data_IF_156767694800
#
_entry.id   IF_156767694800
#
_cell.length_a   1.000
_cell.length_b   1.000
_cell.length_c   1.000
_cell.angle_alpha   90.00
_cell.angle_beta   90.00
_cell.angle_gamma   90.00
#
_symmetry.space_group_name_H-M   'P 1'
#
loop_
_entity.id
_entity.type
_entity.pdbx_description
1 polymer ?
#
# COMPACT_ATOMS: atom_id res chain seq x y z
N UNK A 1 2.77 -57.63 -4.81
CA UNK A 1 3.01 -56.73 -3.79
C UNK A 1 3.80 -55.44 -3.28
N UNK A 2 4.56 -55.13 -4.82
CA UNK A 2 5.35 -54.42 -4.34
C UNK A 2 6.02 -52.99 -5.00
N UNK A 3 4.51 -53.05 -6.08
CA UNK A 3 4.96 -51.50 -7.13
C UNK A 3 4.17 -50.39 -6.50
N UNK A 4 2.89 -50.34 -5.34
CA UNK A 4 2.13 -49.59 -4.80
C UNK A 4 3.17 -48.20 -4.00
N UNK A 5 3.93 -48.80 -3.09
CA UNK A 5 4.97 -48.32 -2.42
C UNK A 5 5.74 -47.18 -3.01
N UNK A 6 6.10 -47.48 -3.80
CA UNK A 6 6.68 -46.12 -4.88
C UNK A 6 6.41 -45.18 -5.56
N UNK A 7 4.95 -45.41 -5.83
CA UNK A 7 4.67 -44.35 -6.48
C UNK A 7 3.65 -43.46 -5.45
N UNK A 8 3.62 -44.08 -3.89
CA UNK A 8 3.01 -42.64 -3.31
C UNK A 8 4.40 -42.24 -3.00
N UNK A 9 5.47 -42.72 -2.68
CA UNK A 9 6.86 -41.73 -2.34
C UNK A 9 7.26 -40.91 -3.72
N UNK A 10 7.15 -40.87 -4.90
CA UNK A 10 7.51 -39.90 -5.51
C UNK A 10 6.99 -38.70 -5.90
N UNK A 11 5.37 -39.64 -5.54
CA UNK A 11 4.33 -38.36 -5.46
C UNK A 11 4.26 -37.12 -4.40
N UNK A 12 5.08 -38.01 -2.62
CA UNK A 12 5.44 -36.55 -1.67
C UNK A 12 6.64 -36.30 -1.93
N UNK A 13 7.47 -36.78 -2.94
CA UNK A 13 8.87 -36.06 -3.16
C UNK A 13 8.53 -34.79 -4.58
N UNK A 14 7.43 -35.37 -5.17
CA UNK A 14 7.20 -34.50 -6.19
C UNK A 14 6.80 -33.17 -5.85
N UNK A 15 5.57 -32.95 -4.80
CA UNK A 15 4.80 -31.93 -4.32
C UNK A 15 5.77 -31.31 -3.19
N UNK A 16 6.68 -31.58 -2.57
CA UNK A 16 7.19 -31.39 -1.61
C UNK A 16 8.81 -30.33 -2.48
N UNK A 17 9.18 -30.79 -3.50
CA UNK A 17 10.10 -30.08 -4.51
C UNK A 17 9.42 -28.88 -4.89
N UNK A 18 8.02 -29.41 -5.86
CA UNK A 18 7.77 -28.40 -6.31
C UNK A 18 7.25 -27.02 -5.58
N UNK A 19 6.64 -27.38 -4.30
CA UNK A 19 6.99 -26.15 -3.31
C UNK A 19 8.40 -25.63 -2.91
N UNK A 20 9.41 -26.29 -2.58
CA UNK A 20 10.63 -25.76 -1.94
C UNK A 20 11.29 -24.85 -2.92
N UNK A 21 10.57 -25.12 -4.34
CA UNK A 21 11.49 -24.41 -5.84
C UNK A 21 10.80 -23.08 -5.77
N UNK A 22 9.02 -23.01 -5.24
CA UNK A 22 8.44 -22.00 -5.69
C UNK A 22 8.59 -20.97 -4.68
N UNK A 23 8.76 -21.13 -3.62
CA UNK A 23 9.48 -20.53 -2.31
C UNK A 23 10.50 -19.80 -2.91
N UNK A 24 11.45 -20.93 -3.25
CA UNK A 24 12.97 -20.00 -3.50
C UNK A 24 13.25 -19.07 -4.55
N UNK A 25 11.92 -19.50 -5.66
CA UNK A 25 11.72 -18.79 -7.07
C UNK A 25 11.10 -17.24 -6.31
N UNK A 26 10.20 -16.84 -5.23
CA UNK A 26 9.48 -16.07 -4.86
C UNK A 26 11.13 -15.02 -4.21
N UNK A 27 11.76 -15.73 -2.96
CA UNK A 27 12.70 -14.95 -2.63
C UNK A 27 14.03 -14.73 -3.07
N UNK A 28 14.28 -15.09 -4.42
CA UNK A 28 15.07 -14.92 -5.42
C UNK A 28 14.66 -13.75 -6.28
N UNK A 29 13.45 -13.38 -6.45
CA UNK A 29 12.66 -12.71 -7.53
C UNK A 29 12.46 -11.04 -6.70
N UNK A 30 12.41 -11.47 -5.19
CA UNK A 30 12.16 -10.21 -4.34
C UNK A 30 13.25 -9.40 -4.15
N UNK A 31 13.34 -8.10 -5.13
CA UNK A 31 14.83 -7.35 -4.96
C UNK A 31 14.22 -6.22 -3.73
N UNK A 32 15.07 -6.11 -3.23
CA UNK A 32 14.62 -4.70 -2.11
C UNK A 32 14.93 -5.44 -0.83
N UNK A 33 14.53 -4.56 -0.24
CA UNK A 33 14.22 -4.93 1.63
C UNK A 33 13.52 -4.21 2.24
N UNK A 34 12.39 -4.71 3.32
CA UNK A 34 11.25 -4.20 3.62
C UNK A 34 11.23 -3.26 4.89
N UNK A 35 10.10 -1.92 4.84
CA UNK A 35 10.05 -1.72 6.59
C UNK A 35 8.18 -1.49 6.85
N UNK A 36 8.18 -1.26 7.81
CA UNK A 36 7.17 -1.17 8.14
C UNK A 36 6.79 -0.40 9.48
N UNK A 37 6.00 0.36 9.66
CA UNK A 37 5.54 1.24 10.46
C UNK A 37 3.88 0.86 10.70
N UNK A 38 3.39 0.88 12.30
CA UNK A 38 2.45 0.88 12.43
C UNK A 38 1.76 1.26 14.03
N UNK A 39 0.56 1.49 13.47
CA UNK A 39 0.54 2.26 14.92
C UNK A 39 -0.40 1.42 16.14
N UNK A 40 -1.83 1.37 16.29
CA UNK A 40 -2.09 -0.07 17.05
C UNK A 40 -2.21 0.39 18.82
N UNK A 41 -1.59 1.97 18.92
CA UNK A 41 -1.98 2.42 20.53
C UNK A 41 -3.01 3.41 20.49
N UNK A 42 -3.36 3.56 19.67
CA UNK A 42 -4.80 4.35 19.57
C UNK A 42 -5.53 4.29 18.39
N UNK A 43 -7.06 4.28 18.32
CA UNK A 43 -7.96 4.58 17.45
C UNK A 43 -7.87 3.00 16.22
N UNK A 44 -6.81 2.19 16.09
CA UNK A 44 -6.87 0.99 15.38
C UNK A 44 -6.07 -0.38 16.13
N UNK A 45 -7.45 -0.69 16.48
CA UNK A 45 -7.11 -2.14 17.48
C UNK A 45 -7.22 -3.49 16.38
N UNK A 46 -7.75 -3.37 15.12
CA UNK A 46 -7.13 -4.19 14.17
C UNK A 46 -5.30 -4.07 13.66
N UNK A 47 -4.59 -3.15 14.12
CA UNK A 47 -3.40 -3.74 14.08
C UNK A 47 -2.78 -4.82 14.70
N UNK A 48 -3.46 -4.70 15.87
CA UNK A 48 -3.45 -6.00 16.76
C UNK A 48 -3.39 -7.26 16.32
N UNK A 49 -4.04 -7.35 14.68
CA UNK A 49 -4.09 -8.40 14.06
C UNK A 49 -3.34 -8.26 12.53
N UNK A 50 -3.39 -7.61 12.24
CA UNK A 50 -2.63 -6.91 11.03
C UNK A 50 -1.29 -7.44 10.88
N UNK A 51 -0.81 -6.58 11.59
CA UNK A 51 0.81 -6.55 12.60
C UNK A 51 1.59 -8.09 12.53
N UNK A 52 0.35 -9.12 12.97
CA UNK A 52 1.14 -10.62 13.22
C UNK A 52 0.68 -11.32 11.92
N UNK A 53 -0.31 -11.16 11.41
CA UNK A 53 -0.25 -11.33 9.78
C UNK A 53 0.31 -11.14 8.64
N UNK A 54 0.95 -9.79 9.02
CA UNK A 54 1.89 -9.58 7.75
C UNK A 54 3.22 -10.57 7.69
N UNK A 55 3.69 -9.92 9.05
CA UNK A 55 4.74 -11.08 9.66
C UNK A 55 4.52 -12.75 9.38
N UNK A 56 3.30 -12.81 9.22
CA UNK A 56 3.31 -14.27 8.61
C UNK A 56 3.64 -14.17 7.39
N UNK A 57 2.99 -13.52 6.64
CA UNK A 57 3.02 -13.29 5.32
C UNK A 57 4.34 -13.46 4.52
N UNK A 58 5.33 -12.73 5.18
CA UNK A 58 6.67 -12.32 5.03
C UNK A 58 7.18 -13.49 5.08
N UNK A 59 6.65 -14.37 6.81
CA UNK A 59 7.90 -15.51 6.59
C UNK A 59 7.17 -16.58 5.57
N UNK A 60 6.12 -16.71 5.71
CA UNK A 60 5.48 -17.86 4.64
C UNK A 60 6.07 -18.34 2.89
N UNK A 61 6.17 -16.68 2.70
CA UNK A 61 6.24 -16.32 1.14
C UNK A 61 7.84 -16.41 1.26
N UNK A 62 8.73 -16.80 2.26
CA UNK A 62 10.25 -16.65 2.16
C UNK A 62 11.13 -15.56 2.52
N UNK A 63 10.69 -14.46 2.47
CA UNK A 63 10.94 -12.77 2.54
C UNK A 63 11.23 -12.19 3.98
N UNK A 64 10.94 -13.22 4.80
CA UNK A 64 11.33 -12.36 6.21
C UNK A 64 12.74 -11.72 6.31
N UNK A 65 13.42 -12.29 6.00
CA UNK A 65 14.83 -11.72 5.99
C UNK A 65 15.44 -10.50 5.39
N UNK A 66 14.13 -10.35 4.27
CA UNK A 66 14.04 -8.68 3.80
C UNK A 66 13.61 -7.38 4.60
N UNK A 67 12.62 -7.95 5.92
CA UNK A 67 12.51 -6.97 6.80
C UNK A 67 13.43 -6.35 7.73
N UNK A 68 14.02 -4.93 7.71
CA UNK A 68 15.01 -4.85 8.36
C UNK A 68 14.52 -3.72 9.17
N UNK A 69 13.30 -3.39 9.29
CA UNK A 69 12.75 -2.35 10.00
C UNK A 69 11.32 -3.00 10.64
N UNK A 70 10.82 -2.68 12.12
CA UNK A 70 9.64 -2.58 12.38
C UNK A 70 9.10 -1.72 13.30
N UNK A 71 8.73 -0.51 13.24
CA UNK A 71 8.28 0.08 14.39
C UNK A 71 6.72 -0.08 14.64
N UNK A 72 5.99 -0.10 15.77
CA UNK A 72 4.87 -0.06 16.42
C UNK A 72 4.26 1.06 17.14
N UNK A 73 3.23 1.16 18.05
CA UNK A 73 2.38 2.12 18.41
C UNK A 73 3.07 3.58 18.12
N UNK A 74 2.82 4.04 16.96
CA UNK A 74 3.66 5.06 16.23
C UNK A 74 2.98 6.36 16.59
N UNK A 75 1.60 6.34 16.90
CA UNK A 75 1.02 7.78 17.11
C UNK A 75 1.69 8.27 18.79
N UNK A 76 2.92 9.15 18.85
CA UNK A 76 3.44 9.77 19.35
C UNK A 76 3.07 10.70 20.22
N UNK A 77 1.72 11.41 20.38
CA UNK A 77 1.49 12.56 21.18
C UNK A 77 0.67 11.54 22.14
N UNK A 78 -0.23 10.25 22.03
CA UNK A 78 -1.39 9.75 22.86
C UNK A 78 -0.13 8.65 23.08
N UNK A 79 -0.42 8.15 24.81
CA UNK A 79 -0.33 6.87 25.12
C UNK A 79 -1.62 5.96 25.95
N UNK A 80 -1.53 5.22 25.44
CA UNK A 80 -2.37 4.48 26.22
C UNK A 80 -1.29 2.65 26.69
N UNK A 81 -1.90 2.44 27.59
CA UNK A 81 -0.49 1.59 28.50
C UNK A 81 -0.91 0.28 27.74
N UNK A 82 -2.56 0.11 28.08
CA UNK A 82 -3.02 -1.00 27.47
C UNK A 82 -2.73 -1.59 26.45
N UNK A 83 -3.51 -0.81 25.70
CA UNK A 83 -3.30 -1.21 23.97
C UNK A 83 -1.45 -0.69 23.65
N UNK A 84 -0.47 0.09 23.72
CA UNK A 84 0.55 -0.27 23.83
C UNK A 84 0.79 -2.04 24.17
N UNK A 85 0.48 -2.14 25.16
CA UNK A 85 1.01 -3.77 25.69
C UNK A 85 0.29 -5.09 24.48
N UNK A 86 -0.89 -4.82 24.33
CA UNK A 86 -1.47 -5.47 23.22
C UNK A 86 -0.84 -5.91 22.12
N UNK A 87 -1.16 -4.74 21.36
CA UNK A 87 0.07 -4.45 19.98
C UNK A 87 1.67 -4.75 20.62
N UNK A 88 2.48 -4.51 21.32
CA UNK A 88 3.51 -5.10 21.25
C UNK A 88 3.33 -6.43 21.57
N UNK A 89 3.04 -7.04 22.15
CA UNK A 89 2.10 -8.98 22.37
C UNK A 89 1.92 -9.24 21.43
N UNK A 90 1.29 -8.71 20.41
CA UNK A 90 0.65 -9.35 19.06
C UNK A 90 2.33 -9.15 18.07
N UNK A 91 2.66 -8.06 17.75
CA UNK A 91 3.87 -7.88 17.22
C UNK A 91 5.09 -9.12 17.69
N UNK A 92 5.53 -9.01 18.83
CA UNK A 92 6.66 -9.60 19.58
C UNK A 92 6.17 -10.88 19.56
N UNK A 93 4.98 -11.68 19.76
CA UNK A 93 4.45 -12.79 19.69
C UNK A 93 4.62 -13.42 18.13
N UNK A 94 4.44 -12.68 16.91
CA UNK A 94 4.63 -13.28 16.07
C UNK A 94 6.14 -13.26 15.48
N UNK A 95 6.90 -12.31 16.00
CA UNK A 95 8.50 -12.18 15.71
C UNK A 95 8.95 -13.52 16.20
N UNK A 96 8.68 -14.04 18.00
CA UNK A 96 9.49 -15.00 18.33
C UNK A 96 8.75 -16.46 17.04
N UNK A 97 7.37 -16.47 17.12
CA UNK A 97 6.43 -17.62 16.41
C UNK A 97 7.41 -18.07 14.79
N UNK A 98 7.65 -16.48 13.89
CA UNK A 98 8.14 -16.84 12.99
C UNK A 98 9.71 -16.92 12.86
N UNK A 99 10.21 -16.65 13.92
CA UNK A 99 11.77 -16.65 13.93
C UNK A 99 12.68 -15.07 13.69
N UNK A 100 12.13 -14.11 13.54
CA UNK A 100 12.51 -12.66 13.39
C UNK A 100 13.34 -12.51 14.43
N UNK A 101 14.62 -11.73 13.77
CA UNK A 101 15.36 -11.13 14.95
C UNK A 101 15.08 -9.79 15.89
N UNK A 102 15.11 -9.78 16.83
CA UNK A 102 14.10 -8.63 18.09
C UNK A 102 14.72 -7.07 17.56
N UNK A 103 15.59 -6.98 17.21
CA UNK A 103 16.51 -5.82 17.01
C UNK A 103 15.99 -4.90 16.21
N UNK A 104 15.03 -5.44 15.03
CA UNK A 104 14.43 -5.15 14.13
C UNK A 104 13.07 -4.06 14.55
N UNK A 105 12.72 -4.73 15.60
CA UNK A 105 11.54 -4.45 16.05
C UNK A 105 11.63 -2.86 16.98
N UNK A 106 10.77 -1.86 17.08
CA UNK A 106 11.05 -0.32 17.93
C UNK A 106 9.46 -0.22 18.05
N UNK A 107 8.99 -0.31 19.84
CA UNK A 107 8.45 0.34 20.35
C UNK A 107 8.45 1.89 20.35
N UNK A 108 7.90 2.57 19.87
CA UNK A 108 7.91 4.26 19.66
C UNK A 108 7.78 4.73 20.54
N UNK A 109 6.71 4.02 21.47
CA UNK A 109 6.06 4.97 22.79
C UNK A 109 7.21 4.65 23.97
N UNK A 110 8.43 3.68 23.46
CA UNK A 110 9.39 3.56 24.27
C UNK A 110 10.97 4.31 23.90
N UNK A 111 11.05 4.30 22.66
CA UNK A 111 12.28 5.29 22.15
C UNK A 111 12.06 5.68 20.60
N UNK A 112 11.31 6.88 20.24
CA UNK A 112 11.35 7.12 19.38
C UNK A 112 12.80 7.41 18.16
N UNK A 113 13.19 8.13 19.05
CA UNK A 113 14.51 8.16 18.31
C UNK A 113 15.08 7.34 17.84
N UNK A 114 15.07 5.89 18.37
CA UNK A 114 15.48 4.79 18.15
C UNK A 114 15.04 4.36 16.54
N UNK A 115 13.39 4.35 16.85
CA UNK A 115 13.18 4.14 15.25
C UNK A 115 13.13 4.63 14.07
N UNK A 116 13.26 6.15 14.32
CA UNK A 116 13.81 7.10 13.23
C UNK A 116 15.02 7.01 12.82
N UNK A 117 15.64 6.21 13.70
CA UNK A 117 17.45 5.85 13.41
C UNK A 117 17.28 4.64 12.60
N UNK A 118 16.16 4.01 12.99
CA UNK A 118 16.57 2.91 12.30
C UNK A 118 15.67 2.47 10.88
N UNK A 119 14.94 3.34 10.91
CA UNK A 119 14.28 4.11 9.54
C UNK A 119 15.74 4.51 8.63
N UNK A 120 16.18 5.79 9.25
CA UNK A 120 17.03 6.79 8.35
C UNK A 120 17.78 5.65 7.74
N UNK A 121 18.42 4.45 9.06
CA UNK A 121 19.35 3.96 8.11
C UNK A 121 18.82 3.04 7.09
N UNK A 122 18.05 2.28 7.55
CA UNK A 122 17.06 1.23 6.40
C UNK A 122 16.83 2.73 4.96
N UNK A 123 16.93 3.59 4.96
CA UNK A 123 16.60 4.50 3.81
C UNK A 123 18.34 4.87 3.11
N UNK A 124 18.93 5.08 4.14
CA UNK A 124 20.42 5.36 3.60
C UNK A 124 21.12 3.55 3.21
N UNK A 125 20.70 3.05 3.39
CA UNK A 125 21.08 1.18 2.59
C UNK A 125 20.48 1.06 1.63
N UNK A 126 20.10 2.03 0.84
CA UNK A 126 18.93 1.58 -0.39
C UNK A 126 20.02 2.35 -1.60
N UNK A 127 19.30 1.24 -2.69
CA UNK A 127 19.47 1.96 -3.96
C UNK A 127 18.74 1.73 -5.23
N UNK A 128 19.27 1.50 -6.57
CA UNK A 128 18.07 0.89 -7.25
C UNK A 128 18.05 -0.36 -7.44
N UNK A 129 19.10 -1.23 -7.25
CA UNK A 129 19.07 -2.83 -7.20
C UNK A 129 18.96 -2.88 -5.70
N UNK A 130 18.71 -2.15 -4.51
CA UNK A 130 17.77 -2.38 -3.21
C UNK A 130 17.54 -1.45 -2.96
N UNK A 131 16.13 -1.41 -3.56
CA UNK A 131 15.27 -0.24 -3.04
C UNK A 131 14.69 -1.07 -1.43
N UNK A 132 13.94 0.33 -0.81
CA UNK A 132 13.12 -0.25 0.28
C UNK A 132 11.82 0.32 -0.03
N UNK A 133 11.17 -0.74 0.35
CA UNK A 133 9.76 -0.82 0.25
C UNK A 133 9.12 -0.46 1.62
N UNK A 134 8.51 0.70 1.84
CA UNK A 134 8.31 1.54 3.37
C UNK A 134 6.49 1.20 3.51
N UNK A 135 5.98 -0.15 4.34
CA UNK A 135 4.25 -0.11 4.41
C UNK A 135 3.94 1.17 5.26
N UNK A 136 3.28 1.44 5.18
CA UNK A 136 2.66 2.55 6.05
C UNK A 136 1.69 2.29 7.05
N UNK A 137 1.44 1.59 7.70
CA UNK A 137 0.29 0.97 7.95
C UNK A 137 0.21 1.73 9.51
N UNK A 138 0.09 3.00 9.45
CA UNK A 138 -0.41 3.78 10.83
C UNK A 138 -0.33 5.17 10.31
N UNK A 139 -0.62 6.35 11.04
CA UNK A 139 -0.01 7.78 10.50
C UNK A 139 1.67 8.26 10.26
N UNK A 140 1.66 8.98 9.54
CA UNK A 140 3.07 9.73 8.82
C UNK A 140 3.67 10.34 9.86
N UNK A 141 3.73 10.31 11.07
CA UNK A 141 4.84 11.42 12.27
C UNK A 141 6.29 10.54 11.95
N UNK A 142 6.17 8.99 12.60
CA UNK A 142 7.23 8.68 13.10
C UNK A 142 7.75 7.74 11.17
N UNK A 143 7.24 7.64 10.29
CA UNK A 143 8.04 7.65 8.77
C UNK A 143 8.31 8.88 8.02
N UNK A 144 7.91 10.16 8.13
CA UNK A 144 8.51 11.34 7.81
C UNK A 144 9.32 11.88 8.74
N UNK A 145 9.61 11.53 9.70
CA UNK A 145 10.73 11.75 10.72
C UNK A 145 11.65 11.33 10.18
N UNK A 146 11.90 10.11 10.04
CA UNK A 146 12.86 8.86 9.36
C UNK A 146 13.44 9.38 8.07
N UNK A 147 11.98 9.94 7.30
CA UNK A 147 12.95 9.79 5.89
C UNK A 147 13.06 11.53 5.99
N UNK A 148 12.64 12.53 6.87
CA UNK A 148 13.95 13.52 7.04
C UNK A 148 14.91 13.61 7.47
N UNK A 149 15.58 12.66 8.21
CA UNK A 149 16.57 12.67 8.57
C UNK A 149 17.24 11.62 7.55
N UNK A 150 17.22 11.05 6.69
CA UNK A 150 17.88 10.24 6.18
C UNK A 150 18.33 11.05 4.81
N UNK A 151 19.76 10.57 4.16
CA UNK A 151 20.34 10.77 3.42
C UNK A 151 18.99 11.71 2.15
N UNK A 152 18.80 12.71 1.35
CA UNK A 152 17.79 12.84 0.48
C UNK A 152 18.08 12.39 -1.32
N UNK A 153 19.65 12.17 -1.61
CA UNK A 153 19.72 11.06 -2.62
C UNK A 153 19.76 9.57 -2.36
N UNK A 154 19.36 9.27 -1.29
CA UNK A 154 18.55 8.14 -1.43
C UNK A 154 17.28 7.80 -0.98
N UNK A 155 16.62 8.65 -0.79
CA UNK A 155 14.75 8.85 -0.81
C UNK A 155 14.29 8.55 -1.91
N UNK A 156 14.84 8.56 -2.95
CA UNK A 156 14.49 8.24 -4.43
C UNK A 156 14.45 6.97 -4.72
N UNK A 157 15.08 6.22 -3.61
CA UNK A 157 15.10 4.54 -3.54
C UNK A 157 13.93 4.01 -2.49
N UNK A 158 13.45 4.89 -1.99
CA UNK A 158 12.18 4.34 -1.46
C UNK A 158 10.71 4.86 -1.72
N UNK A 159 10.00 3.36 -1.60
CA UNK A 159 8.72 3.03 -1.69
C UNK A 159 7.75 3.11 -1.13
N UNK A 160 7.06 3.98 -0.57
CA UNK A 160 5.53 4.26 0.41
C UNK A 160 4.74 3.67 -0.29
N UNK A 161 4.36 2.30 0.62
CA UNK A 161 2.90 1.75 0.49
C UNK A 161 1.79 2.67 1.39
N UNK A 162 1.21 2.83 0.81
CA UNK A 162 -0.13 3.37 1.86
C UNK A 162 -1.75 2.35 1.15
N UNK A 163 -3.03 2.73 1.73
CA UNK A 163 -3.74 2.22 1.53
C UNK A 163 -5.33 3.00 1.94
N UNK A 164 -4.88 3.39 3.22
CA UNK A 164 -6.09 4.38 3.99
C UNK A 164 -5.55 5.73 3.93
N UNK A 165 -7.20 6.58 3.34
CA UNK A 165 -6.80 7.99 3.74
C UNK A 165 -6.49 8.09 5.10
N UNK A 166 -6.97 7.55 6.06
CA UNK A 166 -7.23 8.37 7.71
C UNK A 166 -5.47 8.15 7.71
N UNK A 167 -4.94 6.84 8.05
CA UNK A 167 -3.36 7.22 7.51
C UNK A 167 -2.52 8.38 7.02
N UNK A 168 -3.19 8.23 5.88
CA UNK A 168 -2.55 9.68 4.64
C UNK A 168 -2.28 10.95 5.23
N UNK A 169 -3.86 11.38 5.71
CA UNK A 169 -4.44 12.32 5.91
C UNK A 169 -5.10 12.81 7.10
N UNK A 170 -6.27 12.06 7.55
CA UNK A 170 -7.18 12.53 8.51
C UNK A 170 -6.65 12.37 10.14
N UNK A 171 -5.61 11.81 10.58
CA UNK A 171 -4.96 11.65 11.82
C UNK A 171 -3.99 12.95 11.59
N UNK A 172 -3.93 13.83 10.88
CA UNK A 172 -2.74 15.01 10.94
C UNK A 172 -3.43 15.99 11.26
N UNK A 173 -3.00 16.75 12.21
CA UNK A 173 -3.45 18.18 12.83
C UNK A 173 -4.07 17.26 14.50
N UNK A 174 -4.63 16.30 14.37
CA UNK A 174 -5.48 15.43 15.99
C UNK A 174 -4.20 14.90 16.55
N UNK A 175 -3.51 13.89 15.89
CA UNK A 175 -2.66 12.87 16.66
C UNK A 175 -1.74 13.12 15.59
N UNK A 176 -1.06 13.75 14.81
CA UNK A 176 -0.24 13.95 14.46
C UNK A 176 0.51 15.33 13.79
N UNK A 177 1.69 15.61 13.47
CA UNK A 177 1.99 16.80 12.93
C UNK A 177 2.50 16.89 11.10
N UNK A 178 2.87 15.33 10.63
CA UNK A 178 3.13 15.17 8.98
C UNK A 178 1.83 14.17 8.57
N UNK A 179 1.36 14.23 7.77
CA UNK A 179 0.92 13.37 6.89
C UNK A 179 1.00 12.95 5.14
N UNK A 180 0.73 12.24 4.32
CA UNK A 180 1.41 11.89 2.95
C UNK A 180 1.94 12.86 2.46
N UNK A 181 1.34 14.58 2.16
CA UNK A 181 1.68 15.80 1.76
C UNK A 181 3.04 16.30 2.16
N UNK A 182 3.34 16.05 3.59
CA UNK A 182 4.70 16.60 4.15
C UNK A 182 5.82 15.21 3.71
N UNK A 183 5.29 14.06 3.47
CA UNK A 183 6.10 12.74 3.07
C UNK A 183 6.86 12.61 1.40
N UNK A 184 5.80 13.12 0.60
CA UNK A 184 6.05 12.94 -1.20
C UNK A 184 6.79 13.97 -1.24
N UNK A 185 7.15 15.19 -0.88
CA UNK A 185 7.72 16.23 -1.05
C UNK A 185 9.11 15.65 -0.93
N UNK A 186 9.46 14.91 0.22
CA UNK A 186 10.73 14.32 0.48
C UNK A 186 11.66 13.61 -0.33
N UNK A 187 10.88 13.77 -1.69
CA UNK A 187 11.43 12.72 -2.64
C UNK A 187 11.74 10.95 -2.56
N UNK A 188 10.61 10.77 -2.02
CA UNK A 188 10.32 8.86 -2.03
C UNK A 188 9.14 8.89 -2.79
N UNK A 189 8.87 7.75 -3.52
CA UNK A 189 8.11 7.04 -4.44
C UNK A 189 6.82 6.93 -3.78
N UNK A 190 5.42 7.38 -4.17
CA UNK A 190 4.32 7.00 -2.95
C UNK A 190 3.49 6.24 -4.55
N UNK A 191 3.06 4.64 -3.59
CA UNK A 191 2.21 3.80 -4.11
C UNK A 191 0.89 3.74 -3.48
N UNK A 192 -0.23 3.77 -4.35
CA UNK A 192 -1.25 4.00 -3.42
C UNK A 192 -2.10 2.91 -4.26
N UNK A 193 -2.24 1.80 -2.87
CA UNK A 193 -3.22 0.80 -3.09
C UNK A 193 -4.81 0.91 -2.87
N UNK A 194 -5.10 -0.02 -3.67
CA UNK A 194 -6.93 0.04 -2.80
C UNK A 194 -7.39 -0.20 -1.82
N UNK A 195 -8.20 0.91 -0.59
CA UNK A 195 -8.60 0.19 0.44
C UNK A 195 -8.96 -0.94 1.02
N UNK A 196 -7.90 -1.40 1.69
CA UNK A 196 -8.19 -2.67 2.12
C UNK A 196 -9.39 -3.70 3.05
N UNK A 197 -9.15 -2.37 3.65
CA UNK A 197 -10.57 -2.67 4.75
C UNK A 197 -11.76 -3.06 3.82
N UNK A 198 -11.89 -2.89 2.62
CA UNK A 198 -12.74 -3.68 1.58
C UNK A 198 -13.11 -5.23 1.54
N UNK A 199 -11.32 -5.13 1.79
CA UNK A 199 -11.04 -6.89 1.39
C UNK A 199 -10.94 -7.93 2.93
N UNK A 200 -10.08 -7.17 3.83
CA UNK A 200 -9.76 -8.08 4.81
C UNK A 200 -10.29 -7.48 6.03
N UNK A 201 -11.21 -6.85 6.06
CA UNK A 201 -12.51 -6.32 7.50
C UNK A 201 -13.93 -7.28 6.90
N UNK A 202 -14.58 -7.60 7.60
CA UNK A 202 -15.54 -8.61 7.51
C UNK A 202 -16.58 -7.65 8.36
N UNK A 203 -16.51 -7.15 9.36
CA UNK A 203 -17.41 -6.30 10.03
C UNK A 203 -17.32 -4.33 9.46
N UNK A 204 -18.45 -3.73 10.16
CA UNK A 204 -18.39 -2.64 10.29
C UNK A 204 -17.48 -2.04 11.29
N UNK A 205 -16.56 -0.83 10.77
CA UNK A 205 -15.80 0.14 11.21
C UNK A 205 -15.80 0.63 12.98
N UNK A 206 -15.54 0.66 13.87
CA UNK A 206 -15.66 0.82 15.21
C UNK A 206 -16.37 0.01 15.96
N UNK A 207 -17.07 -1.35 15.88
CA UNK A 207 -17.85 -2.10 16.60
C UNK A 207 -17.39 -3.14 16.63
N UNK A 208 -17.89 -3.57 17.58
CA UNK A 208 -17.36 -5.69 18.01
C UNK A 208 -18.40 -6.30 16.69
N UNK A 209 -17.14 -6.80 15.98
CA UNK A 209 -17.93 -8.00 15.13
C UNK A 209 -18.44 -9.39 15.62
N UNK A 210 -19.51 -9.54 15.25
CA UNK A 210 -20.88 -10.33 14.97
C UNK A 210 -20.57 -12.00 14.76
N UNK A 211 -20.90 -12.75 14.85
CA UNK A 211 -20.69 -14.28 14.53
C UNK A 211 -21.03 -14.56 13.14
N UNK A 212 -21.55 -13.67 12.55
CA UNK A 212 -21.03 -13.56 10.79
C UNK A 212 -20.13 -13.28 9.65
N UNK A 213 -19.69 -12.06 10.85
CA UNK A 213 -18.54 -11.43 10.16
C UNK A 213 -17.38 -12.20 10.87
N UNK A 214 -17.18 -13.30 11.58
CA UNK A 214 -16.10 -14.28 11.81
C UNK A 214 -15.42 -15.15 11.26
N UNK A 215 -17.18 -15.75 10.70
CA UNK A 215 -17.19 -16.94 9.79
C UNK A 215 -16.16 -16.99 8.80
N UNK A 216 -15.82 -15.73 7.93
CA UNK A 216 -14.75 -16.07 6.98
C UNK A 216 -13.25 -16.23 7.58
N UNK A 217 -13.24 -16.34 8.55
CA UNK A 217 -11.68 -16.07 9.52
C UNK A 217 -11.79 -17.37 10.34
N UNK A 218 -13.14 -17.91 10.58
CA UNK A 218 -13.01 -19.73 11.60
C UNK A 218 -11.77 -20.45 11.07
N UNK A 219 -11.19 -20.42 10.25
CA UNK A 219 -9.94 -21.25 9.65
C UNK A 219 -8.96 -21.49 10.65
N UNK A 220 -8.46 -19.72 11.07
CA UNK A 220 -7.68 -19.76 11.92
C UNK A 220 -7.79 -20.48 13.28
N UNK A 221 -8.77 -20.40 13.65
CA UNK A 221 -9.49 -20.95 14.93
C UNK A 221 -8.79 -22.44 14.86
N UNK A 222 -9.60 -23.06 13.48
CA UNK A 222 -9.62 -24.15 13.42
C UNK A 222 -8.33 -25.29 12.90
N UNK A 223 -7.09 -24.39 12.34
CA UNK A 223 -5.99 -24.12 11.95
C UNK A 223 -5.11 -25.54 12.61
N UNK A 224 -4.70 -26.51 12.35
CA UNK A 224 -3.62 -27.68 13.20
C UNK A 224 -2.54 -26.90 13.71
N UNK A 225 -1.96 -25.63 12.64
CA UNK A 225 -0.89 -24.49 12.94
C UNK A 225 -1.25 -23.94 14.26
N UNK A 226 -0.41 -24.23 15.46
CA UNK A 226 -0.40 -23.11 16.54
C UNK A 226 -0.07 -21.58 16.13
N UNK A 227 0.94 -21.43 14.69
CA UNK A 227 1.06 -20.25 14.68
C UNK A 227 -0.05 -19.35 13.85
N UNK A 228 -0.77 -20.28 13.06
CA UNK A 228 -2.15 -19.64 12.62
C UNK A 228 -3.02 -19.51 14.02
N UNK A 229 -3.01 -20.35 14.59
CA UNK A 229 -4.34 -20.20 15.84
C UNK A 229 -3.90 -18.77 16.73
N UNK A 230 -2.25 -18.58 16.77
CA UNK A 230 -2.04 -17.41 17.14
C UNK A 230 -2.50 -16.09 16.46
N UNK A 231 -2.03 -16.27 15.46
CA UNK A 231 -3.30 -15.00 14.61
C UNK A 231 -4.69 -14.88 15.09
N UNK A 232 -5.72 -15.98 14.70
CA UNK A 232 -6.88 -15.85 15.39
C UNK A 232 -7.03 -15.28 16.73
N UNK A 233 -6.11 -16.01 17.92
CA UNK A 233 -6.19 -15.57 19.02
C UNK A 233 -5.84 -13.42 19.04
N UNK A 234 -5.00 -12.90 17.87
CA UNK A 234 -4.58 -11.66 18.18
C UNK A 234 -5.67 -10.60 17.28
N UNK A 235 -6.61 -11.70 16.76
CA UNK A 235 -7.76 -10.94 16.07
C UNK A 235 -9.02 -10.61 17.17
N UNK A 236 -8.97 -11.46 17.93
CA UNK A 236 -9.92 -11.87 18.53
C UNK A 236 -10.18 -10.81 19.85
N UNK A 237 -8.52 -10.41 20.08
CA UNK A 237 -8.29 -9.53 21.13
C UNK A 237 -8.72 -8.02 20.85
N UNK A 238 -8.88 -7.77 19.22
CA UNK A 238 -9.25 -6.54 18.85
C UNK A 238 -10.57 -6.56 18.80
N UNK A 239 -11.38 -7.82 19.11
CA UNK A 239 -12.93 -7.45 19.04
C UNK A 239 -13.49 -7.73 17.54
N UNK A 240 -12.64 -7.22 16.28
CA UNK A 240 -13.14 -6.65 15.39
C UNK A 240 -12.46 -8.38 14.15
N UNK A 241 -12.66 -8.38 13.50
CA UNK A 241 -13.09 -9.57 12.20
C UNK A 241 -12.27 -8.64 11.11
N UNK A 242 -10.89 -7.66 11.55
CA UNK A 242 -10.01 -7.00 10.87
C UNK A 242 -8.72 -7.32 10.91
N UNK A 243 -8.16 -7.52 9.84
CA UNK A 243 -6.58 -7.14 9.36
C UNK A 243 -5.88 -6.50 8.20
N UNK A 244 -6.82 -5.76 7.53
CA UNK A 244 -6.87 -4.66 6.61
C UNK A 244 -5.20 -4.62 5.97
N UNK A 245 -4.81 -3.61 7.29
CA UNK A 245 -3.42 -3.19 7.11
C UNK A 245 -2.11 -4.36 6.17
N UNK A 246 -2.80 -5.49 6.97
CA UNK A 246 -1.68 -7.29 6.31
C UNK A 246 -1.92 -6.93 4.51
N UNK A 247 -3.11 -6.69 3.99
CA UNK A 247 -3.25 -6.67 2.54
C UNK A 247 -2.35 -5.69 2.29
N UNK A 248 -1.86 -4.58 2.41
CA UNK A 248 -0.05 -4.06 2.01
C UNK A 248 0.90 -5.02 1.93
N UNK A 249 0.91 -6.15 2.84
CA UNK A 249 2.33 -7.01 3.27
C UNK A 249 1.88 -8.07 1.65
N UNK A 250 0.51 -8.49 1.94
CA UNK A 250 0.02 -9.62 1.09
C UNK A 250 -0.10 -8.53 -0.64
N UNK A 251 -0.23 -7.95 -0.92
CA UNK A 251 0.02 -6.78 -2.27
C UNK A 251 1.67 -6.36 -2.69
N UNK A 252 2.29 -6.58 -1.45
CA UNK A 252 3.75 -5.83 -2.32
C UNK A 252 4.23 -7.12 -2.40
N UNK A 253 4.11 -8.54 -1.90
CA UNK A 253 4.82 -10.07 -2.47
C UNK A 253 4.14 -10.34 -3.40
N UNK A 254 2.71 -10.46 -3.89
CA UNK A 254 2.21 -10.74 -4.95
C UNK A 254 1.62 -10.23 -6.09
N UNK A 255 1.82 -8.52 -5.65
CA UNK A 255 1.30 -7.74 -6.76
C UNK A 255 -0.29 -7.91 -6.73
N UNK A 256 -1.33 -8.41 -6.33
CA UNK A 256 -2.47 -8.63 -5.91
C UNK A 256 -3.17 -7.64 -5.04
N UNK A 257 -3.80 -7.33 -5.29
CA UNK A 257 -4.66 -5.63 -4.15
C UNK A 257 -5.77 -6.03 -3.53
N UNK A 258 -6.08 -7.33 -3.79
CA UNK A 258 -7.90 -7.86 -3.83
C UNK A 258 -7.29 -8.44 -2.72
N UNK A 259 -6.78 -8.99 -1.47
CA UNK A 259 -6.27 -10.00 -1.05
C UNK A 259 -8.16 -10.45 -0.37
N UNK A 260 -8.47 -11.49 0.71
CA UNK A 260 -9.49 -12.03 0.96
C UNK A 260 -9.39 -12.96 1.83
N UNK A 261 -10.07 -13.31 2.63
CA UNK A 261 -9.62 -14.20 3.90
C UNK A 261 -9.37 -15.52 3.68
N UNK A 262 -9.74 -16.12 2.22
CA UNK A 262 -9.64 -17.35 1.70
C UNK A 262 -8.32 -17.21 0.64
N UNK A 263 -8.36 -16.34 0.17
CA UNK A 263 -6.77 -16.31 -0.57
C UNK A 263 -5.61 -16.10 0.77
N UNK A 264 -5.51 -15.66 1.96
CA UNK A 264 -4.98 -15.67 3.44
C UNK A 264 -4.94 -17.36 3.93
N UNK A 265 -5.85 -18.02 3.87
CA UNK A 265 -6.34 -19.45 4.34
C UNK A 265 -5.53 -20.00 3.32
N UNK A 266 -5.32 -20.00 2.28
CA UNK A 266 -4.78 -20.75 0.81
C UNK A 266 -3.26 -20.35 1.27
N UNK A 267 -2.47 -19.48 1.43
CA UNK A 267 -1.43 -18.65 1.95
C UNK A 267 -0.76 -19.68 3.50
N UNK A 268 -1.72 -19.30 4.62
CA UNK A 268 -0.76 -19.08 5.80
C UNK A 268 -1.78 -20.27 6.43
N UNK A 269 -2.34 -21.59 5.75
CA UNK A 269 -3.13 -22.31 6.80
C UNK A 269 -2.58 -23.72 5.76
N UNK A 270 -2.67 -23.92 4.58
CA UNK A 270 -2.59 -24.79 3.42
C UNK A 270 -1.48 -24.60 2.94
N UNK A 271 -0.75 -23.46 3.02
CA UNK A 271 0.79 -23.84 2.80
C UNK A 271 1.09 -23.52 0.87
N UNK A 272 0.23 -23.10 0.48
CA UNK A 272 -0.42 -23.41 -1.26
C UNK A 272 0.13 -21.78 -1.21
N UNK A 273 1.42 -21.59 -2.31
CA UNK A 273 1.65 -20.09 -2.83
C UNK A 273 1.29 -20.37 -4.25
N UNK A 274 0.06 -19.60 -4.57
CA UNK A 274 0.63 -18.90 -5.96
C UNK A 274 1.92 -18.40 -6.51
N UNK A 275 2.36 -19.15 -7.40
CA UNK A 275 3.37 -18.37 -8.11
C UNK A 275 4.03 -17.88 -8.97
N UNK A 276 3.05 -16.78 -9.24
CA UNK A 276 3.18 -15.76 -10.37
C UNK A 276 2.59 -14.58 -9.60
N UNK A 277 3.69 -13.90 -8.88
CA UNK A 277 3.16 -11.95 -8.83
C UNK A 277 2.77 -11.98 -10.46
N UNK A 278 1.39 -11.61 -10.69
CA UNK A 278 0.82 -11.53 -11.59
C UNK A 278 1.16 -9.81 -11.92
N UNK A 279 1.26 -9.02 -13.06
CA UNK A 279 1.66 -7.96 -13.25
C UNK A 279 0.38 -7.34 -13.42
N UNK A 280 0.32 -6.23 -12.55
CA UNK A 280 -0.59 -5.04 -12.03
C UNK A 280 -1.52 -4.89 -13.22
N UNK A 281 -2.44 -5.28 -14.03
CA UNK A 281 -3.30 -5.27 -15.41
C UNK A 281 -3.41 -3.36 -15.23
N UNK A 282 -4.01 -2.98 -14.00
CA UNK A 282 -4.62 -1.28 -13.81
C UNK A 282 -3.74 -1.19 -12.25
N UNK A 283 -3.48 0.40 -12.72
CA UNK A 283 -2.82 1.14 -11.78
C UNK A 283 -2.97 2.16 -11.95
N UNK A 284 -3.74 3.09 -10.42
CA UNK A 284 -3.95 4.12 -10.24
C UNK A 284 -3.24 4.53 -9.78
N UNK A 285 -2.78 6.31 -10.40
CA UNK A 285 -2.01 7.35 -9.49
C UNK A 285 -3.14 8.68 -9.45
N UNK A 286 -3.29 9.12 -7.80
CA UNK A 286 -4.32 9.87 -7.61
C UNK A 286 -3.49 11.25 -7.45
N UNK A 287 -4.38 11.73 -8.02
CA UNK A 287 -3.50 13.29 -8.09
C UNK A 287 -3.76 14.31 -7.63
N UNK A 288 -3.40 14.35 -6.01
CA UNK A 288 -2.81 14.59 -5.07
C UNK A 288 -2.02 13.91 -4.72
N UNK A 289 -1.46 13.13 -5.15
CA UNK A 289 -0.17 12.74 -4.75
C UNK A 289 0.87 12.74 -6.29
N UNK A 290 0.55 13.47 -6.88
CA UNK A 290 1.73 14.31 -8.24
C UNK A 290 2.52 15.14 -7.75
N UNK A 291 4.08 14.79 -7.91
CA UNK A 291 5.12 15.50 -7.48
C UNK A 291 5.13 16.68 -7.49
N UNK A 292 4.45 17.54 -8.28
CA UNK A 292 4.32 18.48 -8.86
C UNK A 292 2.91 18.94 -9.50
N UNK A 293 2.20 20.23 -9.42
CA UNK A 293 1.18 20.49 -9.28
C UNK A 293 1.20 22.06 -9.39
N UNK A 294 1.20 22.58 -11.04
CA UNK A 294 1.26 23.50 -11.33
C UNK A 294 0.47 24.15 -11.34
N UNK A 295 -0.45 25.59 -10.43
CA UNK A 295 -1.71 25.88 -10.44
C UNK A 295 -2.79 25.13 -10.49
N UNK A 296 -2.18 24.39 -9.44
CA UNK A 296 -3.48 23.52 -8.81
C UNK A 296 -3.15 23.41 -7.50
N UNK A 297 -4.53 23.06 -6.34
CA UNK A 297 -4.30 23.36 -5.31
C UNK A 297 -5.01 21.92 -4.54
N UNK A 298 -4.78 21.23 -3.86
CA UNK A 298 -5.00 19.98 -3.24
C UNK A 298 -6.28 20.47 -2.29
N UNK A 299 -7.51 19.41 -2.42
CA UNK A 299 -8.84 19.56 -2.07
C UNK A 299 -9.25 18.08 -1.13
N UNK A 300 -8.94 18.20 -0.08
CA UNK A 300 -10.09 17.30 0.61
C UNK A 300 -11.42 17.79 0.48
N UNK A 301 -12.13 16.39 -0.16
CA UNK A 301 -13.27 16.91 -0.47
C UNK A 301 -14.45 15.70 0.44
N UNK A 302 -15.24 16.56 0.73
CA UNK A 302 -16.43 15.59 1.11
C UNK A 302 -17.90 14.71 0.32
N UNK A 303 -16.50 15.15 -0.45
CA UNK A 303 -17.11 14.00 -1.85
C UNK A 303 -16.76 12.82 -1.95
N UNK A 304 -18.12 11.96 -1.49
CA UNK A 304 -17.89 10.42 -1.87
C UNK A 304 -17.75 10.00 -3.08
N UNK A 305 -17.80 10.90 -4.01
CA UNK A 305 -17.80 10.46 -5.28
C UNK A 305 -16.03 10.54 -5.98
N UNK A 306 -15.19 11.66 -5.06
CA UNK A 306 -13.71 11.51 -5.53
C UNK A 306 -13.07 9.96 -4.93
N UNK A 307 -12.05 9.63 -5.30
CA UNK A 307 -11.44 8.79 -4.83
C UNK A 307 -10.48 9.32 -3.64
N UNK A 308 -10.34 8.43 -2.56
CA UNK A 308 -9.74 8.69 -1.48
C UNK A 308 -10.23 10.16 -0.73
N UNK A 309 -11.38 10.88 -1.33
CA UNK A 309 -12.03 11.94 -0.85
C UNK A 309 -11.17 13.15 -1.33
N UNK A 310 -10.65 12.66 -2.44
CA UNK A 310 -9.31 14.04 -2.07
C UNK A 310 -9.55 14.26 -4.05
N UNK A 311 -9.10 15.75 -4.15
CA UNK A 311 -8.55 16.00 -5.50
C UNK A 311 -8.22 16.98 -5.66
N UNK A 312 -7.21 17.16 -7.13
CA UNK A 312 -6.34 18.72 -7.13
C UNK A 312 -7.67 19.46 -8.11
N UNK A 313 -7.44 20.46 -7.27
CA UNK A 313 -8.46 22.30 -8.27
C UNK A 313 -7.47 22.92 -9.05
N UNK A 314 -8.01 22.93 -9.91
CA UNK A 314 -7.33 24.02 -10.87
C UNK A 314 -7.84 25.65 -10.66
N UNK A 315 -6.46 26.62 -10.43
CA UNK A 315 -6.89 27.77 -9.34
C UNK A 315 -6.71 28.45 -10.37
N UNK A 316 -6.05 28.32 -11.64
CA UNK A 316 -7.38 29.17 -13.10
C UNK A 316 -6.82 30.61 -13.14
N UNK A 317 -5.41 30.88 -12.98
CA UNK A 317 -4.62 32.06 -13.51
C UNK A 317 -3.80 31.61 -15.08
N UNK A 318 -3.12 30.74 -15.24
CA UNK A 318 -2.84 30.53 -16.71
C UNK A 318 -2.79 28.82 -16.74
N UNK A 319 -2.44 27.85 -17.60
CA UNK A 319 -2.34 26.36 -18.09
C UNK A 319 -1.37 26.44 -16.78
N UNK A 320 -2.37 25.58 -15.91
CA UNK A 320 -2.34 24.56 -15.29
C UNK A 320 -1.78 22.95 -15.69
N UNK A 321 -0.88 22.12 -14.71
CA UNK A 321 -0.28 21.14 -14.89
C UNK A 321 -0.22 20.17 -14.07
N UNK A 322 -0.64 19.58 -14.08
CA UNK A 322 -0.21 18.53 -12.89
C UNK A 322 0.89 17.56 -13.35
N UNK A 323 2.30 16.68 -12.87
CA UNK A 323 3.29 15.80 -12.79
C UNK A 323 3.68 14.56 -12.43
N UNK A 324 3.82 13.23 -12.01
CA UNK A 324 4.47 12.79 -11.46
C UNK A 324 5.18 11.45 -12.66
N UNK A 325 6.27 10.63 -12.11
CA UNK A 325 6.98 9.86 -12.43
C UNK A 325 6.28 8.10 -12.08
N UNK A 326 6.16 7.75 -13.74
CA UNK A 326 5.64 6.54 -13.45
C UNK A 326 7.12 5.49 -12.86
N UNK A 327 6.61 5.14 -11.41
CA UNK A 327 7.40 4.29 -10.40
C UNK A 327 6.51 4.07 -9.85
N UNK A 328 6.11 2.49 -10.25
CA UNK A 328 5.00 1.50 -9.53
C UNK A 328 5.84 0.22 -9.38
N UNK A 329 5.50 -0.83 -8.46
CA UNK A 329 5.55 -2.01 -8.59
C UNK A 329 4.68 -2.94 -9.13
N UNK A 330 5.10 -4.31 -9.21
CA UNK A 330 4.38 -5.17 -10.17
C UNK A 330 3.87 -4.86 -12.19
N UNK A 331 4.29 -4.02 -12.00
CA UNK A 331 3.94 -3.68 -13.78
C UNK A 331 5.12 -4.00 -14.66
N UNK A 332 5.16 -4.04 -15.61
CA UNK A 332 6.22 -4.46 -16.91
C UNK A 332 6.85 -3.10 -17.22
N UNK A 333 7.98 -2.96 -17.45
CA UNK A 333 9.35 -2.52 -17.47
C UNK A 333 8.69 -1.17 -18.33
N UNK A 334 8.05 -1.66 -19.52
CA UNK A 334 7.25 -1.11 -20.57
C UNK A 334 5.98 -1.74 -20.93
N UNK A 335 4.70 -0.74 -21.51
CA UNK A 335 3.97 -1.43 -21.75
C UNK A 335 3.05 -0.51 -23.17
N UNK A 336 2.18 -0.77 -22.99
CA UNK A 336 0.65 0.09 -23.85
C UNK A 336 -0.48 -0.06 -22.73
N UNK A 337 -0.50 1.38 -22.65
CA UNK A 337 -1.75 1.12 -21.28
C UNK A 337 -2.70 2.34 -22.46
N UNK A 338 -4.02 1.89 -21.98
CA UNK A 338 -5.26 3.02 -21.99
C UNK A 338 -5.06 4.09 -20.32
N UNK A 339 -4.68 5.21 -20.79
CA UNK A 339 -4.96 6.30 -19.75
C UNK A 339 -6.04 6.96 -19.25
N UNK A 340 -7.11 6.34 -18.41
CA UNK A 340 -8.45 7.13 -17.92
C UNK A 340 -8.14 8.40 -17.10
N UNK A 341 -8.08 9.77 -17.90
CA UNK A 341 -8.16 10.79 -16.64
C UNK A 341 -9.73 10.78 -16.09
N UNK A 342 -9.88 10.95 -14.45
CA UNK A 342 -10.87 11.58 -14.05
C UNK A 342 -10.97 12.59 -13.30
N UNK A 343 -12.15 13.52 -14.18
CA UNK A 343 -11.75 14.81 -14.13
C UNK A 343 -13.47 15.47 -13.88
N UNK A 344 -13.45 16.16 -12.83
CA UNK A 344 -14.48 17.70 -12.78
C UNK A 344 -14.67 18.55 -13.63
N UNK A 345 -15.31 18.88 -14.17
CA UNK A 345 -15.84 20.47 -14.47
C UNK A 345 -17.34 21.04 -14.66
N UNK A 346 -17.47 22.41 -14.56
CA UNK A 346 -18.32 22.92 -14.19
C UNK A 346 -19.17 23.22 -15.58
N UNK A 347 -20.76 23.53 -15.46
CA UNK A 347 -21.50 23.91 -16.87
C UNK A 347 -20.78 25.07 -17.43
N UNK A 348 -20.86 25.13 -18.62
CA UNK A 348 -20.65 26.13 -19.41
C UNK A 348 -18.84 26.78 -19.46
N UNK A 349 -18.19 25.51 -19.21
CA UNK A 349 -16.80 25.94 -19.04
C UNK A 349 -16.27 24.78 -20.73
N UNK A 350 -15.10 25.61 -21.29
CA UNK A 350 -14.64 24.45 -22.30
C UNK A 350 -13.47 24.81 -21.90
N UNK A 351 -12.61 23.78 -21.57
CA UNK A 351 -11.11 23.14 -21.31
C UNK A 351 -11.10 22.01 -22.20
N UNK A 352 -9.65 21.92 -22.41
CA UNK A 352 -8.19 21.75 -23.24
C UNK A 352 -7.63 20.16 -22.18
N UNK A 353 -7.79 19.50 -22.02
CA UNK A 353 -6.83 18.28 -21.41
C UNK A 353 -6.05 17.73 -22.37
N UNK A 354 -4.54 17.63 -21.82
CA UNK A 354 -3.44 16.94 -22.97
C UNK A 354 -2.60 16.13 -21.79
N UNK A 355 -2.36 15.52 -22.76
CA UNK A 355 -1.52 14.24 -22.00
C UNK A 355 -0.20 14.31 -22.78
N UNK A 356 1.02 14.26 -22.01
CA UNK A 356 2.38 14.30 -22.11
C UNK A 356 3.01 13.12 -21.61
N UNK A 357 4.10 12.25 -22.13
CA UNK A 357 4.66 11.30 -21.79
C UNK A 357 6.23 11.87 -22.12
N UNK A 358 7.24 12.28 -20.94
CA UNK A 358 8.51 12.83 -21.36
C UNK A 358 8.52 14.38 -22.00
N UNK A 359 7.69 15.42 -21.75
CA UNK A 359 7.23 16.33 -22.53
C UNK A 359 6.67 16.21 -23.77
N UNK A 360 6.69 15.01 -24.47
CA UNK A 360 5.91 14.59 -25.51
C UNK A 360 4.76 14.65 -25.63
N UNK A 361 3.96 15.34 -26.47
CA UNK A 361 2.47 15.19 -26.42
C UNK A 361 1.82 14.08 -27.43
N UNK A 362 0.89 13.24 -26.79
CA UNK A 362 0.70 12.26 -26.80
C UNK A 362 -0.86 12.23 -27.04
N UNK A 363 -1.97 13.32 -26.75
CA UNK A 363 -3.13 13.62 -26.96
C UNK A 363 -4.12 14.51 -26.33
N UNK A 364 -4.79 14.82 -27.24
CA UNK A 364 -5.57 16.30 -26.60
C UNK A 364 -6.78 15.75 -26.47
N UNK A 365 -7.90 16.19 -25.19
CA UNK A 365 -9.30 15.67 -25.17
C UNK A 365 -9.86 17.67 -25.16
N UNK A 366 -11.14 17.84 -25.45
CA UNK A 366 -11.93 18.87 -25.49
C UNK A 366 -13.10 18.96 -24.40
N UNK A 367 -13.31 19.19 -23.46
CA UNK A 367 -14.58 18.96 -22.51
C UNK A 367 -15.60 19.82 -22.75
N UNK A 368 -16.75 20.02 -23.02
CA UNK A 368 -18.17 20.30 -23.95
C UNK A 368 -19.25 20.16 -23.45
N UNK A 369 -19.50 19.02 -22.24
CA UNK A 369 -20.59 19.31 -21.73
C UNK A 369 -20.80 20.53 -20.42
N UNK A 370 -22.26 20.08 -20.47
CA UNK A 370 -22.82 21.46 -19.15
C UNK A 370 -23.38 20.87 -17.73
N UNK A 371 -22.61 19.53 -17.76
CA UNK A 371 -23.27 18.65 -16.30
C UNK A 371 -21.76 18.89 -15.77
N UNK A 372 -22.52 19.71 -14.28
CA UNK A 372 -21.24 19.59 -13.37
C UNK A 372 -21.10 17.81 -12.46
N UNK A 373 -20.36 16.71 -13.36
CA UNK A 373 -20.35 15.68 -12.97
C UNK A 373 -18.80 15.31 -13.23
N UNK A 374 -18.40 14.12 -11.96
CA UNK A 374 -17.18 13.44 -12.70
C UNK A 374 -17.27 12.39 -13.90
N UNK A 375 -16.72 12.77 -14.72
CA UNK A 375 -16.37 11.93 -15.86
C UNK A 375 -15.10 11.49 -16.13
N UNK A 376 -14.91 10.15 -16.34
CA UNK A 376 -13.35 9.23 -16.77
C UNK A 376 -13.61 9.77 -18.46
N UNK A 377 -12.25 9.91 -18.97
CA UNK A 377 -11.55 10.49 -20.25
C UNK A 377 -10.49 9.44 -20.69
N UNK A 378 -10.69 8.78 -21.65
CA UNK A 378 -9.67 7.88 -22.26
C UNK A 378 -8.96 8.30 -23.45
N UNK A 379 -7.47 8.09 -23.12
CA UNK A 379 -6.60 7.99 -24.10
C UNK A 379 -6.06 6.54 -24.25
N UNK A 380 -6.26 6.53 -25.24
CA UNK A 380 -5.88 5.12 -25.96
C UNK A 380 -4.94 4.58 -26.34
N UNK A 381 -3.57 3.54 -25.84
CA UNK A 381 -2.79 3.02 -26.43
C UNK A 381 -1.60 3.50 -26.01
N UNK A 382 -1.38 4.21 -25.15
CA UNK A 382 -0.36 5.06 -24.64
C UNK A 382 1.12 4.42 -24.44
N UNK A 383 2.25 4.67 -24.99
CA UNK A 383 3.56 3.83 -24.48
C UNK A 383 3.57 4.76 -23.30
N UNK A 384 4.24 3.68 -22.21
CA UNK A 384 4.26 4.22 -21.30
C UNK A 384 5.77 2.87 -20.39
N UNK A 385 6.63 3.67 -19.96
CA UNK A 385 7.77 3.18 -19.35
C UNK A 385 7.53 3.13 -17.84
N UNK A 386 8.38 2.36 -16.86
CA UNK A 386 9.08 2.82 -15.70
C UNK A 386 9.71 4.03 -15.81
N UNK A 387 10.00 5.04 -14.68
CA UNK A 387 10.37 6.37 -14.72
C UNK A 387 10.13 7.31 -15.62
N UNK A 388 9.08 6.99 -16.55
CA UNK A 388 8.31 7.71 -17.62
C UNK A 388 8.03 9.29 -16.39
N UNK A 389 7.34 10.42 -17.10
CA UNK A 389 6.75 11.15 -16.54
C UNK A 389 5.65 11.56 -17.50
N UNK A 390 4.67 11.32 -16.44
CA UNK A 390 3.46 11.34 -16.82
C UNK A 390 2.92 12.98 -16.73
N UNK A 391 2.35 13.88 -17.77
CA UNK A 391 1.86 14.90 -17.47
C UNK A 391 0.35 14.88 -17.89
N UNK A 392 -0.51 15.92 -17.18
CA UNK A 392 -1.41 16.44 -17.57
C UNK A 392 -1.78 17.62 -17.61
N UNK A 393 -1.76 18.21 -18.70
CA UNK A 393 -1.96 19.89 -18.90
C UNK A 393 -3.31 20.88 -19.08
N UNK A 394 -3.99 21.37 -18.29
CA UNK A 394 -5.35 22.24 -18.43
C UNK A 394 -5.40 23.13 -19.05
N UNK A 395 -6.07 23.74 -20.32
CA UNK A 395 -6.31 24.55 -20.85
C UNK A 395 -7.36 25.50 -20.56
N UNK A 396 -7.83 26.46 -19.75
CA UNK A 396 -9.03 26.99 -19.42
C UNK A 396 -9.63 28.24 -19.56
N UNK A 397 -10.49 29.00 -20.60
CA UNK A 397 -10.27 30.43 -20.27
C UNK A 397 -10.96 31.16 -18.78
N UNK A 398 -11.74 30.21 -18.36
CA UNK A 398 -12.02 30.18 -16.90
C UNK A 398 -11.52 29.46 -15.97
N UNK A 399 -11.22 30.61 -14.61
CA UNK A 399 -10.97 29.91 -13.62
C UNK A 399 -12.01 29.38 -12.63
N UNK A 400 -10.95 27.93 -11.79
CA UNK A 400 -12.17 27.17 -11.24
C UNK A 400 -13.27 26.33 -11.76
N UNK A 401 -13.32 25.48 -10.70
CA UNK A 401 -14.84 24.75 -11.51
C UNK A 401 -14.33 23.20 -12.10
N UNK A 402 -12.63 23.37 -12.27
CA UNK A 402 -12.19 22.22 -12.75
C UNK A 402 -11.41 21.22 -11.82
N UNK A 403 -11.12 20.22 -11.92
CA UNK A 403 -11.08 19.17 -10.99
C UNK A 403 -10.71 17.89 -11.50
N UNK A 404 -9.02 17.25 -11.11
CA UNK A 404 -8.72 15.99 -11.43
C UNK A 404 -8.51 15.19 -10.09
N UNK A 405 -9.06 13.96 -10.11
CA UNK A 405 -9.27 12.73 -9.09
C UNK A 405 -7.74 12.16 -9.08
N UNK A 406 -8.10 11.50 -10.63
CA UNK A 406 -6.90 10.30 -10.69
C UNK A 406 -7.02 10.25 -12.29
N UNK A 407 -5.75 9.38 -12.12
CA UNK A 407 -5.34 8.78 -13.45
C UNK A 407 -5.31 7.27 -13.73
N UNK A 408 -5.79 7.12 -14.21
CA UNK A 408 -5.86 5.07 -13.80
C UNK A 408 -5.25 4.55 -15.11
N UNK A 409 -3.85 3.57 -15.23
CA UNK A 409 -3.57 3.27 -16.57
C UNK A 409 -3.82 1.81 -16.36
N UNK A 410 -4.59 1.09 -17.42
CA UNK A 410 -4.72 -0.45 -17.98
C UNK A 410 -4.00 -0.95 -19.05
N UNK A 411 -3.26 -1.71 -18.59
CA UNK A 411 -2.19 -2.01 -19.36
C UNK A 411 -3.32 -3.40 -20.22
N UNK A 412 -2.98 -3.35 -22.14
CA UNK A 412 -3.48 -3.71 -22.66
C UNK A 412 -2.27 -5.09 -23.47
N UNK A 413 -1.98 -4.90 -23.28
CA UNK A 413 -0.66 -6.51 -24.11
C UNK A 413 -0.54 -7.35 -22.97
#
# INVERSE_FOLDING_TARGET
MKGIFVVSIFLFLSVTYTRSQKIKDIKSEFKGRIAWSADGNFNDEDDWAASPVALAIFADLGVKDKLVHFDYNCIVPISNKEWEQIHKTSVLGAADKYGYPTSIFHDVQKGLDGAVNSIANAINASSEENPLYFVLAGPMEVPALGIQKADPERRKFVYCISHNIWNDGYASGDLVEHNKRDVIPLGVNWIQIRDQNKFLSTGPYGVPSNDEEWKPWLWMRDSKDPNVRFLWERMRVSTRADCSDAGMAYFLITGDEQPDPEKLKYLLDEKKVSTRVNPRKTVRLEAENFANLKNFDVEYIADREASQQMSVKYSGKSDGAISTRFKEIHVPESSHYDVDVRILYGPDRRAEYELYINGGLKSTYWATTNLRRWQTKKFENIPVKLGDEITIKVKSEVPGGIKLDYIELTNIQ
#
